data_IF_120286842206
#
_entry.id   IF_120286842206
#
_cell.length_a   1.000
_cell.length_b   1.000
_cell.length_c   1.000
_cell.angle_alpha   90.00
_cell.angle_beta   90.00
_cell.angle_gamma   90.00
#
_symmetry.space_group_name_H-M   'P 1'
#
loop_
_entity.id
_entity.type
_entity.pdbx_description
1 polymer ?
#
# COMPACT_ATOMS: atom_id res chain seq x y z
N UNK A 1 10.24 6.05 -7.36
CA UNK A 1 9.10 6.26 -5.99
C UNK A 1 9.17 7.64 -5.49
N UNK A 2 9.30 8.47 -6.22
CA UNK A 2 9.53 9.67 -6.26
C UNK A 2 8.75 10.41 -7.05
N UNK A 3 7.16 11.08 -6.80
CA UNK A 3 6.65 11.78 -7.30
C UNK A 3 7.05 12.47 -9.16
N UNK A 4 6.20 12.22 -9.73
CA UNK A 4 6.16 13.31 -10.66
C UNK A 4 4.99 13.71 -10.89
N UNK A 5 5.36 15.30 -10.79
CA UNK A 5 4.53 16.19 -10.68
C UNK A 5 3.57 16.43 -12.82
N UNK A 6 2.10 16.66 -12.39
CA UNK A 6 1.99 16.26 -14.32
C UNK A 6 1.09 18.14 -13.65
N UNK A 7 1.26 19.11 -14.36
CA UNK A 7 0.87 20.46 -14.14
C UNK A 7 -0.73 20.80 -15.25
N UNK A 8 -1.06 21.15 -14.62
CA UNK A 8 -2.55 21.44 -14.76
C UNK A 8 -2.23 22.93 -15.79
N UNK A 9 -2.17 22.95 -17.43
CA UNK A 9 -2.30 23.66 -18.11
C UNK A 9 -3.16 24.62 -18.58
N UNK A 10 -2.85 26.00 -19.12
CA UNK A 10 -3.82 26.93 -19.58
C UNK A 10 -4.12 27.27 -20.75
N UNK A 11 -5.14 27.82 -21.61
CA UNK A 11 -5.67 27.72 -22.71
C UNK A 11 -4.30 27.77 -23.91
N UNK A 12 -3.12 28.21 -23.23
CA UNK A 12 -1.78 28.75 -24.22
C UNK A 12 -0.87 27.05 -24.12
N UNK A 13 -1.10 26.00 -22.81
CA UNK A 13 -0.50 25.23 -23.24
C UNK A 13 0.30 25.08 -21.94
N UNK A 14 0.94 26.83 -21.34
CA UNK A 14 1.75 26.88 -19.77
C UNK A 14 0.88 26.60 -18.80
N UNK A 15 2.27 25.77 -17.37
CA UNK A 15 1.82 25.53 -16.50
C UNK A 15 1.15 26.65 -15.75
N UNK A 16 -0.20 26.35 -15.20
CA UNK A 16 -1.18 27.71 -14.92
C UNK A 16 -0.87 27.49 -12.58
N UNK A 17 0.30 27.80 -12.70
CA UNK A 17 1.04 28.08 -10.95
C UNK A 17 -0.78 28.89 -10.23
N UNK A 18 -1.47 29.39 -10.79
CA UNK A 18 -2.71 29.86 -9.93
C UNK A 18 -3.66 28.70 -9.62
N UNK A 19 -3.61 27.42 -10.57
CA UNK A 19 -4.13 25.93 -9.83
C UNK A 19 -3.29 25.44 -10.03
N UNK A 20 -2.50 25.44 -8.56
CA UNK A 20 -1.20 24.70 -8.23
C UNK A 20 -2.13 23.50 -7.50
N UNK A 21 -3.00 23.84 -6.85
CA UNK A 21 -4.37 22.71 -5.90
C UNK A 21 -4.46 21.54 -6.53
N UNK A 22 -4.78 22.02 -8.16
CA UNK A 22 -5.38 20.54 -8.89
C UNK A 22 -4.16 20.81 -9.91
N UNK A 23 -3.07 20.51 -9.61
CA UNK A 23 -1.79 19.40 -10.10
C UNK A 23 -2.11 18.01 -9.79
N UNK A 24 -1.86 16.88 -10.28
CA UNK A 24 -1.26 16.15 -9.85
C UNK A 24 -0.26 15.28 -9.52
N UNK A 25 -0.05 14.76 -8.39
CA UNK A 25 1.83 14.13 -8.37
C UNK A 25 1.06 12.54 -8.70
N UNK A 26 1.85 11.89 -9.42
CA UNK A 26 1.84 10.17 -9.60
C UNK A 26 3.26 9.52 -9.59
N UNK A 27 2.72 8.22 -8.88
CA UNK A 27 4.32 7.87 -8.75
C UNK A 27 4.55 6.94 -10.22
N UNK A 28 6.22 6.65 -10.25
CA UNK A 28 7.21 6.39 -11.42
C UNK A 28 6.48 4.61 -11.07
N UNK A 29 6.25 4.33 -10.10
CA UNK A 29 6.89 3.05 -10.01
C UNK A 29 5.30 2.68 -9.66
N UNK A 30 4.15 2.83 -9.49
CA UNK A 30 2.83 2.04 -9.17
C UNK A 30 2.29 3.39 -9.66
N UNK A 31 0.95 2.96 -9.65
CA UNK A 31 -0.29 3.09 -10.43
C UNK A 31 -1.57 4.50 -9.38
N UNK A 32 -0.26 5.09 -8.14
CA UNK A 32 -0.69 5.80 -7.23
C UNK A 32 -0.71 7.12 -8.18
N UNK A 33 -2.00 7.73 -7.48
CA UNK A 33 -1.76 9.39 -8.03
C UNK A 33 -2.61 9.96 -7.02
N UNK A 34 -1.88 11.34 -6.94
CA UNK A 34 -3.30 12.26 -5.72
C UNK A 34 -3.20 14.04 -6.53
N UNK A 35 -3.82 14.33 -5.88
CA UNK A 35 -3.94 16.09 -6.06
C UNK A 35 -2.64 16.62 -5.37
N UNK A 36 -2.34 17.50 -5.36
CA UNK A 36 -1.09 18.23 -4.55
C UNK A 36 -1.63 18.51 -3.64
N UNK A 37 -3.17 19.41 -3.57
CA UNK A 37 -3.34 19.88 -2.18
C UNK A 37 -3.59 18.73 -1.28
N UNK A 38 -3.57 17.41 -1.73
CA UNK A 38 -3.83 16.63 -1.16
C UNK A 38 -2.30 15.85 -0.85
N UNK A 39 -1.43 16.46 -1.11
CA UNK A 39 -0.02 15.82 -0.92
C UNK A 39 0.46 15.32 0.77
N UNK A 40 -0.07 15.83 1.30
CA UNK A 40 0.29 15.85 3.11
C UNK A 40 -0.22 14.55 3.86
N UNK A 41 -0.53 13.12 2.85
CA UNK A 41 0.20 12.07 3.60
C UNK A 41 1.86 11.42 3.22
N UNK A 42 2.23 12.01 2.00
CA UNK A 42 3.51 11.57 1.11
C UNK A 42 4.79 12.13 2.17
N UNK A 43 5.44 10.54 2.87
CA UNK A 43 6.44 10.50 3.69
C UNK A 43 7.83 11.62 2.84
N UNK A 44 7.80 12.81 3.98
CA UNK A 44 9.48 13.89 3.82
C UNK A 44 9.78 12.93 4.36
N UNK A 45 11.55 12.42 3.39
CA UNK A 45 12.65 11.63 3.75
C UNK A 45 13.57 12.90 4.97
N UNK A 46 13.72 12.03 6.02
CA UNK A 46 14.33 13.30 7.35
C UNK A 46 16.11 13.38 7.09
N UNK A 47 16.69 12.54 6.07
CA UNK A 47 17.53 13.10 5.39
C UNK A 47 18.14 12.77 4.00
N UNK A 48 18.74 13.65 3.57
CA UNK A 48 19.03 13.54 2.45
C UNK A 48 17.73 14.13 0.93
N UNK A 49 18.31 15.02 0.66
CA UNK A 49 17.68 15.84 -0.79
C UNK A 49 15.74 15.94 -0.60
N UNK A 50 15.05 16.39 0.48
CA UNK A 50 13.74 17.00 0.27
C UNK A 50 12.99 15.94 -0.32
N UNK A 51 13.35 14.56 -0.49
CA UNK A 51 12.44 13.22 -1.56
C UNK A 51 11.06 13.04 -0.90
N UNK A 52 10.07 13.47 -1.70
CA UNK A 52 8.79 13.16 -1.32
C UNK A 52 8.42 11.31 -1.61
N UNK A 53 8.10 10.56 -0.46
CA UNK A 53 8.02 9.40 -1.00
C UNK A 53 6.69 9.02 -1.60
N UNK A 54 6.58 7.90 -1.88
CA UNK A 54 4.90 7.64 -2.76
C UNK A 54 4.18 6.42 -1.52
N UNK A 55 3.01 6.98 -0.47
CA UNK A 55 3.06 5.94 0.66
C UNK A 55 2.69 4.53 0.36
N UNK A 56 2.52 4.33 -0.90
CA UNK A 56 1.94 2.75 -1.44
C UNK A 56 3.15 2.07 -1.61
N UNK A 57 4.45 3.14 -2.15
CA UNK A 57 5.38 2.38 -2.56
C UNK A 57 6.14 2.12 -1.08
N UNK A 58 6.25 3.42 -0.21
CA UNK A 58 6.80 2.99 1.25
C UNK A 58 6.40 1.99 1.68
N UNK A 59 4.69 2.02 2.13
CA UNK A 59 4.17 0.99 2.73
C UNK A 59 4.58 -0.56 2.46
N UNK A 60 4.74 -0.66 1.24
CA UNK A 60 5.43 -2.44 0.34
C UNK A 60 6.16 -1.96 0.59
N UNK A 61 7.44 -1.17 0.68
CA UNK A 61 8.80 -1.45 1.19
C UNK A 61 9.05 -2.17 2.74
N UNK A 62 8.55 -1.16 3.72
CA UNK A 62 8.36 -1.43 4.82
C UNK A 62 7.76 -2.78 5.33
N UNK A 63 6.68 -3.05 4.56
CA UNK A 63 6.03 -4.61 4.70
C UNK A 63 7.51 -5.64 4.54
N UNK A 64 8.24 -5.36 2.88
CA UNK A 64 9.10 -5.77 2.79
C UNK A 64 10.54 -6.34 3.70
N UNK A 65 10.66 -5.24 4.28
CA UNK A 65 11.72 -5.44 5.36
C UNK A 65 11.36 -5.70 6.48
N UNK A 66 10.51 -5.48 6.99
CA UNK A 66 9.70 -6.00 8.41
C UNK A 66 9.71 -7.90 7.87
N UNK A 67 9.41 -7.98 7.00
CA UNK A 67 8.89 -9.37 6.38
C UNK A 67 10.43 -10.33 6.25
N UNK A 68 11.57 -9.67 5.70
CA UNK A 68 12.85 -9.91 5.69
C UNK A 68 13.12 -10.03 6.98
N UNK A 69 12.95 -9.17 7.70
CA UNK A 69 13.85 -9.34 9.71
C UNK A 69 13.04 -10.25 10.76
N UNK A 70 11.95 -10.47 10.01
CA UNK A 70 11.37 -11.65 10.67
C UNK A 70 11.30 -12.81 10.21
N UNK A 71 11.91 -12.58 9.20
CA UNK A 71 12.03 -14.37 8.08
C UNK A 71 12.29 -15.73 8.94
N UNK A 72 11.76 -16.42 9.35
CA UNK A 72 12.48 -17.41 10.26
C UNK A 72 13.49 -18.23 9.37
N UNK A 73 15.04 -18.73 10.13
CA UNK A 73 16.13 -19.75 8.85
C UNK A 73 15.14 -20.89 8.82
N UNK A 74 16.10 -21.77 7.87
CA UNK A 74 16.05 -23.39 7.61
C UNK A 74 14.22 -23.21 7.21
N UNK A 75 13.70 -24.86 7.55
CA UNK A 75 12.77 -25.45 7.34
C UNK A 75 11.31 -24.33 7.58
N UNK A 76 10.80 -23.55 8.81
CA UNK A 76 9.97 -22.90 8.97
C UNK A 76 10.09 -21.60 8.43
N UNK A 77 11.13 -21.13 7.70
CA UNK A 77 11.25 -19.83 6.80
C UNK A 77 10.84 -20.63 5.28
N UNK A 78 11.08 -22.00 4.90
CA UNK A 78 10.19 -22.16 3.58
C UNK A 78 8.89 -22.10 3.95
N UNK A 79 8.37 -22.55 5.02
CA UNK A 79 6.91 -22.30 5.43
C UNK A 79 6.44 -21.32 5.59
N UNK A 80 7.24 -20.07 6.03
CA UNK A 80 6.46 -18.72 6.09
C UNK A 80 6.42 -18.26 4.75
N UNK A 81 7.30 -18.87 3.35
CA UNK A 81 7.38 -18.14 2.26
C UNK A 81 6.47 -18.67 1.87
N UNK A 82 6.32 -20.13 1.63
CA UNK A 82 5.32 -20.86 1.38
C UNK A 82 3.46 -20.05 1.34
N UNK A 83 3.53 -20.09 2.47
CA UNK A 83 2.33 -19.61 3.02
C UNK A 83 2.06 -18.79 2.84
N UNK A 84 3.05 -17.49 2.81
CA UNK A 84 2.97 -15.94 1.72
C UNK A 84 2.88 -15.96 0.25
N UNK A 85 2.94 -16.89 -0.30
CA UNK A 85 2.66 -16.87 -1.81
C UNK A 85 1.44 -17.28 -2.26
N UNK A 86 0.94 -18.85 -1.19
CA UNK A 86 -0.47 -19.00 -1.27
C UNK A 86 -1.43 -18.22 -1.29
N UNK A 87 -1.42 -16.91 -0.22
CA UNK A 87 -1.92 -15.82 0.27
C UNK A 87 -1.95 -14.65 -0.81
N UNK A 88 -0.98 -14.85 -1.50
CA UNK A 88 -0.75 -13.48 -2.44
C UNK A 88 -1.51 -14.44 -3.95
N UNK A 89 -1.54 -15.30 -3.86
CA UNK A 89 -2.31 -16.05 -5.03
C UNK A 89 -3.49 -16.31 -5.09
N UNK A 90 -4.18 -16.22 -4.22
CA UNK A 90 -5.43 -16.36 -3.84
C UNK A 90 -6.44 -15.08 -4.00
N UNK A 91 -7.68 -15.09 -5.33
CA UNK A 91 -8.44 -14.15 -5.32
C UNK A 91 -8.73 -13.42 -4.37
N UNK A 92 -8.93 -12.59 -4.63
CA UNK A 92 -9.65 -11.35 -3.38
C UNK A 92 -11.07 -11.87 -2.47
N UNK A 93 -11.62 -12.31 -3.56
CA UNK A 93 -12.90 -12.94 -3.35
C UNK A 93 -12.66 -14.16 -2.11
N UNK A 94 -11.88 -15.00 -2.43
CA UNK A 94 -11.44 -15.81 -1.44
C UNK A 94 -11.48 -15.84 0.11
N UNK A 95 -10.52 -14.39 -0.05
CA UNK A 95 -10.00 -14.11 1.18
C UNK A 95 -11.31 -13.63 2.11
N UNK A 96 -12.32 -12.19 1.85
CA UNK A 96 -13.66 -11.97 2.39
C UNK A 96 -13.91 -13.24 2.66
N UNK A 97 -14.80 -14.41 1.63
CA UNK A 97 -15.55 -15.42 1.82
C UNK A 97 -15.06 -16.62 3.29
N UNK A 98 -13.34 -16.63 3.19
CA UNK A 98 -12.59 -17.16 4.18
C UNK A 98 -12.63 -16.57 5.50
N UNK A 99 -12.56 -15.09 5.68
CA UNK A 99 -12.96 -14.08 6.67
C UNK A 99 -14.29 -14.50 6.89
N UNK A 100 -15.39 -14.10 6.77
CA UNK A 100 -16.64 -14.46 6.44
C UNK A 100 -16.96 -15.36 7.36
N UNK A 101 -16.38 -16.67 7.02
CA UNK A 101 -16.39 -18.05 7.51
C UNK A 101 -15.69 -18.32 8.24
N UNK A 102 -14.67 -17.69 8.59
CA UNK A 102 -13.78 -17.89 10.11
C UNK A 102 -14.48 -16.93 11.10
N UNK A 103 -15.32 -15.73 11.07
CA UNK A 103 -16.45 -14.97 11.58
C UNK A 103 -17.18 -15.93 11.98
N UNK A 104 -18.37 -16.53 11.60
CA UNK A 104 -19.24 -17.62 11.55
C UNK A 104 -19.24 -18.74 12.35
N UNK A 105 -17.72 -19.52 11.94
CA UNK A 105 -17.15 -20.55 12.63
C UNK A 105 -17.06 -20.10 14.04
N UNK A 106 -16.45 -19.05 14.44
CA UNK A 106 -16.20 -18.17 15.91
C UNK A 106 -17.42 -17.92 16.55
N UNK A 107 -18.59 -17.55 15.61
CA UNK A 107 -20.18 -17.26 16.08
C UNK A 107 -21.04 -18.51 16.27
N UNK A 108 -20.84 -19.35 16.29
CA UNK A 108 -21.37 -20.55 16.51
C UNK A 108 -22.14 -20.58 18.00
N UNK A 109 -23.33 -20.13 18.36
CA UNK A 109 -23.76 -20.48 19.88
C UNK A 109 -24.09 -21.62 19.89
N UNK A 110 -23.52 -22.67 21.03
CA UNK A 110 -24.18 -23.57 21.55
C UNK A 110 -23.26 -24.69 21.93
N UNK A 111 -22.77 -24.13 23.32
CA UNK A 111 -22.19 -25.26 24.47
C UNK A 111 -23.75 -24.85 25.37
N UNK A 112 -24.21 -25.64 25.22
CA UNK A 112 -25.22 -26.07 26.89
C UNK A 112 -24.00 -26.16 28.12
N UNK A 113 -24.31 -25.47 28.85
CA UNK A 113 -23.44 -25.60 30.29
C UNK A 113 -24.17 -26.92 31.29
N UNK A 114 -23.70 -27.73 31.04
CA UNK A 114 -24.38 -29.04 31.90
C UNK A 114 -24.00 -28.21 33.54
#
# INVERSE_FOLDING_TARGET
MIPVIIPLRDAHGVPDLARLDQWTATCDRCPASTLLADIAPWLMGMHQDQAVYCPACTRALAARLIDSAFRPAGLPGLLYDTRRALIRALPDHTHRAARQLACALKRRPGTPRL
#
